data_IF_286998600057
#
_entry.id   IF_286998600057
#
_cell.length_a   1.000
_cell.length_b   1.000
_cell.length_c   1.000
_cell.angle_alpha   90.00
_cell.angle_beta   90.00
_cell.angle_gamma   90.00
#
_symmetry.space_group_name_H-M   'P 1'
#
loop_
_entity.id
_entity.type
_entity.pdbx_description
1 polymer ?
#
# COMPACT_ATOMS: atom_id res chain seq x y z
N UNK A 1 -31.95 16.60 -0.11
CA UNK A 1 -30.82 16.17 1.30
C UNK A 1 -30.48 17.65 1.34
N UNK A 2 -30.19 18.40 2.53
CA UNK A 2 -30.20 19.51 2.87
C UNK A 2 -28.78 19.74 3.00
N UNK A 3 -27.76 18.61 3.05
CA UNK A 3 -26.55 18.57 3.01
C UNK A 3 -26.02 17.14 2.33
N UNK A 4 -24.55 16.95 1.84
CA UNK A 4 -23.93 15.78 1.80
C UNK A 4 -23.00 16.13 2.22
N UNK A 5 -22.22 14.52 2.74
CA UNK A 5 -20.86 14.24 3.45
C UNK A 5 -19.82 13.59 2.36
N UNK A 6 -18.89 13.80 1.96
CA UNK A 6 -17.87 12.75 1.08
C UNK A 6 -16.85 12.38 2.17
N UNK A 7 -16.57 11.23 2.72
CA UNK A 7 -16.02 9.97 3.64
C UNK A 7 -15.44 9.25 2.71
N UNK A 8 -15.31 9.19 1.11
CA UNK A 8 -14.95 8.03 0.72
C UNK A 8 -13.63 7.10 1.13
N UNK A 9 -12.50 8.15 1.62
CA UNK A 9 -11.26 7.50 1.47
C UNK A 9 -10.35 7.81 0.12
N UNK A 10 -9.50 6.85 0.26
CA UNK A 10 -8.70 6.82 -0.88
C UNK A 10 -8.21 5.06 -1.12
N UNK A 11 -8.87 4.66 -2.34
CA UNK A 11 -9.24 3.24 -2.69
C UNK A 11 -8.54 2.64 -3.97
N UNK A 12 -7.24 3.82 -4.62
CA UNK A 12 -7.16 3.16 -5.87
C UNK A 12 -5.55 3.03 -5.42
N UNK A 13 -5.19 1.66 -5.93
CA UNK A 13 -3.91 1.24 -5.44
C UNK A 13 -2.87 2.01 -6.49
N UNK A 14 -1.28 2.24 -5.46
CA UNK A 14 -0.85 2.40 -6.68
C UNK A 14 0.14 1.42 -7.46
N UNK A 15 0.35 1.85 -8.65
CA UNK A 15 1.34 0.65 -9.22
C UNK A 15 2.81 1.15 -9.23
N UNK A 16 3.65 0.07 -9.20
CA UNK A 16 5.21 0.61 -8.81
C UNK A 16 5.75 0.73 -10.46
N UNK A 17 5.09 0.31 -11.54
CA UNK A 17 5.48 0.53 -13.08
C UNK A 17 6.55 -0.63 -13.40
N UNK A 18 6.66 -0.98 -12.91
CA UNK A 18 7.78 -2.42 -13.12
C UNK A 18 7.75 -3.55 -13.48
N UNK A 19 8.30 -4.40 -14.32
CA UNK A 19 7.64 -5.48 -15.25
C UNK A 19 6.98 -6.70 -13.89
N UNK A 20 6.26 -7.40 -14.73
CA UNK A 20 6.00 -8.61 -13.71
C UNK A 20 4.56 -7.41 -12.62
N UNK A 21 4.40 -6.93 -12.34
CA UNK A 21 3.25 -6.40 -11.59
C UNK A 21 1.56 -6.98 -12.04
N UNK A 22 1.55 -7.47 -12.95
CA UNK A 22 0.47 -8.55 -13.65
C UNK A 22 0.42 -9.87 -13.47
N UNK A 23 1.58 -10.23 -13.08
CA UNK A 23 1.76 -11.62 -12.79
C UNK A 23 0.80 -12.53 -11.81
N UNK A 24 0.13 -13.62 -11.85
CA UNK A 24 -0.87 -14.36 -11.45
C UNK A 24 -0.63 -14.59 -9.92
N UNK A 25 0.42 -14.30 -9.33
CA UNK A 25 0.90 -14.34 -7.77
C UNK A 25 1.00 -13.07 -7.33
N UNK A 26 1.28 -11.95 -8.09
CA UNK A 26 1.28 -10.37 -7.36
C UNK A 26 -0.42 -10.00 -7.25
N UNK A 27 -0.34 -9.65 -6.15
CA UNK A 27 -1.94 -8.72 -5.86
C UNK A 27 -1.57 -7.37 -5.12
N UNK A 28 -2.48 -6.83 -5.00
CA UNK A 28 -2.60 -5.31 -4.17
C UNK A 28 -3.05 -5.86 -2.58
N UNK A 29 -2.31 -5.28 -1.76
CA UNK A 29 -2.46 -5.11 -0.16
C UNK A 29 -4.11 -4.88 0.08
N UNK A 30 -4.43 -4.21 -0.35
CA UNK A 30 -6.25 -3.66 -0.50
C UNK A 30 -6.62 -4.66 -0.93
N UNK A 31 -6.39 -5.33 -1.87
CA UNK A 31 -7.47 -6.52 -2.71
C UNK A 31 -7.44 -7.98 -1.42
N UNK A 32 -6.05 -7.92 -1.00
CA UNK A 32 -5.43 -9.33 -0.44
C UNK A 32 -6.60 -8.79 1.28
N UNK A 33 -6.46 -7.82 1.44
CA UNK A 33 -6.94 -7.59 3.16
C UNK A 33 -8.06 -7.53 2.81
N UNK A 34 -9.24 -7.25 1.67
CA UNK A 34 -10.80 -7.62 1.62
C UNK A 34 -11.22 -8.63 1.77
N UNK A 35 -10.36 -9.57 1.39
CA UNK A 35 -10.52 -11.10 1.58
C UNK A 35 -9.11 -11.99 2.06
N UNK A 36 -9.18 -12.02 2.63
CA UNK A 36 -7.50 -12.72 2.86
C UNK A 36 -6.82 -14.52 2.81
N UNK A 37 -8.43 -15.36 3.25
CA UNK A 37 -8.47 -16.14 2.72
C UNK A 37 -8.70 -17.24 1.44
N UNK A 38 -8.78 -15.82 0.27
CA UNK A 38 -8.91 -16.14 -0.83
C UNK A 38 -7.31 -16.55 -1.45
N UNK A 39 -6.60 -16.09 -1.18
CA UNK A 39 -5.16 -16.41 -1.20
C UNK A 39 -4.27 -16.87 -0.78
N UNK A 40 -4.49 -18.15 -0.31
CA UNK A 40 -4.18 -19.49 0.19
C UNK A 40 -2.85 -18.87 0.05
N UNK A 41 -2.46 -18.58 1.03
CA UNK A 41 -0.74 -17.98 1.56
C UNK A 41 0.01 -19.47 2.70
N UNK A 42 -1.14 -20.28 2.73
CA UNK A 42 -0.43 -21.41 3.62
C UNK A 42 0.87 -21.78 2.79
N UNK A 43 1.87 -21.78 4.06
CA UNK A 43 3.20 -22.65 3.43
C UNK A 43 4.13 -21.67 2.98
N UNK A 44 3.52 -20.44 2.23
CA UNK A 44 3.96 -19.53 0.46
C UNK A 44 5.17 -18.42 1.04
N UNK A 45 5.70 -17.85 1.12
CA UNK A 45 7.03 -17.53 0.90
C UNK A 45 6.18 -16.06 0.18
N UNK A 46 6.02 -15.08 0.99
CA UNK A 46 5.51 -13.59 0.48
C UNK A 46 6.34 -12.30 1.36
N UNK A 47 6.63 -11.89 -0.16
CA UNK A 47 7.01 -10.68 0.04
C UNK A 47 5.97 -9.34 0.04
N UNK A 48 6.24 -8.57 1.10
CA UNK A 48 5.53 -7.10 0.82
C UNK A 48 6.36 -6.11 0.18
N UNK A 49 5.83 -5.56 -1.02
CA UNK A 49 6.80 -4.29 -1.50
C UNK A 49 5.96 -3.06 -0.93
N UNK A 50 6.72 -2.75 0.31
CA UNK A 50 6.30 -1.15 0.98
C UNK A 50 6.52 -1.22 2.25
N UNK A 51 6.51 0.08 2.74
CA UNK A 51 6.51 -0.32 4.30
C UNK A 51 5.91 0.54 5.58
N UNK A 52 4.97 1.17 4.79
CA UNK A 52 3.45 2.13 5.35
C UNK A 52 2.66 1.34 6.56
N UNK A 53 1.67 1.53 7.23
CA UNK A 53 0.92 1.03 7.94
C UNK A 53 0.27 -0.04 7.45
N UNK A 54 -0.20 0.12 6.05
CA UNK A 54 -0.97 -1.16 5.50
C UNK A 54 -0.06 -2.16 4.83
N UNK A 55 1.55 -1.74 5.00
CA UNK A 55 2.22 -2.74 4.54
C UNK A 55 2.24 -3.61 5.73
N UNK A 56 2.65 -3.15 7.29
CA UNK A 56 2.59 -3.80 8.41
C UNK A 56 1.18 -4.98 8.67
N UNK A 57 0.01 -4.34 8.11
CA UNK A 57 -1.34 -4.79 8.42
C UNK A 57 -1.13 -6.22 7.39
N UNK A 58 -0.62 -5.80 5.94
CA UNK A 58 -0.62 -7.11 5.22
C UNK A 58 0.35 -8.13 5.08
N UNK A 59 1.21 -7.70 5.72
CA UNK A 59 2.48 -8.81 6.62
C UNK A 59 2.16 -9.27 7.79
N UNK A 60 1.56 -8.57 8.72
CA UNK A 60 1.32 -9.75 9.91
C UNK A 60 -0.31 -10.22 9.35
N UNK A 61 -1.63 -9.63 8.84
CA UNK A 61 -2.26 -11.06 8.29
C UNK A 61 -1.64 -12.02 7.71
N UNK A 62 -0.75 -12.16 6.34
CA UNK A 62 0.01 -13.09 5.83
C UNK A 62 0.63 -13.85 6.66
N UNK A 63 1.30 -13.57 7.89
CA UNK A 63 1.61 -14.53 8.95
C UNK A 63 1.19 -15.40 9.69
N UNK A 64 -0.68 -14.58 10.11
CA UNK A 64 -1.84 -15.13 10.69
C UNK A 64 -2.49 -16.35 10.11
N UNK A 65 -2.43 -15.97 8.40
CA UNK A 65 -2.74 -16.89 7.51
C UNK A 65 -1.69 -17.99 6.89
N UNK A 66 -0.61 -18.38 7.38
CA UNK A 66 0.02 -19.35 7.96
C UNK A 66 1.23 -19.41 6.43
N UNK A 67 1.62 -18.35 6.38
CA UNK A 67 2.74 -18.18 5.56
C UNK A 67 3.75 -18.23 6.09
N UNK A 68 4.54 -19.24 5.64
CA UNK A 68 6.01 -20.36 5.58
C UNK A 68 7.04 -18.67 6.06
N UNK A 69 7.04 -17.86 5.23
CA UNK A 69 7.62 -16.56 5.56
C UNK A 69 7.05 -15.63 5.04
N UNK A 70 7.19 -14.17 5.61
CA UNK A 70 6.89 -12.70 5.40
C UNK A 70 7.92 -11.91 5.61
N UNK A 71 8.46 -11.40 4.41
CA UNK A 71 9.42 -9.96 4.18
C UNK A 71 8.96 -8.96 3.88
N UNK A 72 8.68 -8.02 4.59
CA UNK A 72 8.71 -6.74 4.21
C UNK A 72 10.16 -6.08 2.78
N UNK A 73 9.86 -6.16 2.05
CA UNK A 73 11.01 -5.31 1.42
C UNK A 73 10.97 -3.63 1.04
N UNK A 74 12.18 -3.06 1.28
CA UNK A 74 11.85 -1.22 1.54
C UNK A 74 13.16 -0.78 1.30
N UNK A 75 12.45 0.28 0.33
CA UNK A 75 13.83 1.24 -0.37
C UNK A 75 14.78 1.95 0.72
N UNK A 76 14.17 2.11 1.45
CA UNK A 76 15.14 2.52 2.53
C UNK A 76 15.48 1.91 4.15
N UNK A 77 16.59 2.59 5.29
CA UNK A 77 16.51 2.20 6.69
C UNK A 77 15.39 2.21 7.07
N UNK A 78 15.42 1.47 8.46
CA UNK A 78 14.28 1.55 9.68
C UNK A 78 14.00 2.54 9.95
N UNK A 79 14.46 4.05 9.89
CA UNK A 79 14.33 4.99 10.17
C UNK A 79 13.59 5.57 9.43
N UNK A 80 13.70 5.20 8.01
CA UNK A 80 12.63 6.63 7.05
C UNK A 80 11.37 5.33 7.02
N UNK A 81 11.21 4.20 7.48
CA UNK A 81 9.80 3.60 7.52
C UNK A 81 8.87 4.17 7.98
N UNK A 82 7.43 4.92 7.16
CA UNK A 82 6.39 5.23 7.27
C UNK A 82 5.49 5.12 7.99
N UNK A 83 5.45 3.51 8.38
CA UNK A 83 4.21 3.43 9.52
C UNK A 83 4.79 3.36 10.42
N UNK A 84 3.97 3.74 11.71
CA UNK A 84 4.07 3.73 13.39
C UNK A 84 4.88 3.16 13.56
N UNK A 85 6.01 3.44 14.93
CA UNK A 85 6.71 2.41 15.82
C UNK A 85 6.00 1.22 15.93
N UNK A 86 4.85 1.65 16.50
CA UNK A 86 4.12 0.73 17.46
C UNK A 86 3.71 -0.68 15.94
N UNK A 87 3.24 -0.57 14.92
CA UNK A 87 3.13 -0.98 13.70
C UNK A 87 3.98 -1.80 13.77
N UNK A 88 5.28 -1.36 12.85
CA UNK A 88 6.88 -1.85 13.43
C UNK A 88 6.95 -3.16 14.23
N UNK A 89 6.92 -2.44 15.74
CA UNK A 89 7.16 -3.12 16.61
C UNK A 89 5.90 -4.84 16.83
N UNK A 90 5.26 -4.18 16.34
CA UNK A 90 3.85 -5.65 16.09
C UNK A 90 3.75 -6.62 15.29
N UNK A 91 4.43 -6.16 13.83
CA UNK A 91 5.20 -6.66 12.45
C UNK A 91 6.36 -7.53 13.22
N UNK A 92 7.54 -7.07 13.79
CA UNK A 92 8.52 -7.74 14.16
C UNK A 92 8.31 -8.90 15.52
N UNK A 93 6.85 -8.28 16.61
CA UNK A 93 6.89 -9.84 17.00
C UNK A 93 5.93 -10.98 16.71
N UNK A 94 5.26 -10.28 15.04
CA UNK A 94 4.33 -11.53 14.86
C UNK A 94 5.78 -12.29 13.78
N UNK A 95 6.85 -11.95 13.73
CA UNK A 95 7.81 -12.68 12.66
C UNK A 95 8.22 -12.08 11.34
N UNK A 96 7.45 -11.04 11.53
CA UNK A 96 7.61 -10.44 9.93
C UNK A 96 9.16 -9.78 9.96
N UNK A 97 9.76 -10.25 8.68
CA UNK A 97 11.41 -9.99 8.70
C UNK A 97 11.03 -8.54 7.61
N UNK A 98 12.36 -7.98 7.84
CA UNK A 98 12.90 -6.61 6.85
C UNK A 98 13.74 -6.73 6.63
N UNK A 99 13.67 -6.57 4.56
CA UNK A 99 14.75 -6.55 3.91
C UNK A 99 14.67 -4.97 3.75
N UNK A 100 16.16 -4.47 3.66
CA UNK A 100 15.85 -2.50 3.82
C UNK A 100 16.95 -2.42 2.75
N UNK A 101 16.97 -1.26 2.54
CA UNK A 101 17.64 -0.52 1.17
C UNK A 101 17.97 -1.19 0.11
N UNK A 102 16.49 -1.99 -0.59
CA UNK A 102 16.39 -3.07 -1.83
C UNK A 102 15.02 -2.37 -2.44
N UNK A 103 15.75 -1.08 -3.58
CA UNK A 103 14.46 -1.16 -4.78
C UNK A 103 14.03 -1.95 -5.51
N UNK A 104 12.34 -2.34 -6.00
CA UNK A 104 12.63 -3.44 -6.93
C UNK A 104 12.48 -3.01 -7.81
N UNK A 105 13.32 -3.69 -8.64
CA UNK A 105 13.50 -3.80 -10.14
C UNK A 105 12.16 -4.42 -11.04
N UNK A 106 11.89 -5.72 -11.15
CA UNK A 106 11.10 -6.58 -11.45
C UNK A 106 10.65 -7.69 -10.70
N UNK A 107 9.28 -8.11 -11.07
CA UNK A 107 9.12 -8.84 -10.23
C UNK A 107 8.81 -10.37 -11.52
N UNK A 108 9.06 -11.42 -11.08
CA UNK A 108 9.59 -12.85 -11.76
C UNK A 108 8.89 -13.88 -11.33
N UNK A 109 8.56 -14.88 -11.57
CA UNK A 109 7.95 -16.04 -10.94
C UNK A 109 8.95 -16.73 -10.37
N UNK A 110 9.81 -16.49 -9.85
CA UNK A 110 10.84 -17.13 -8.61
C UNK A 110 11.02 -15.49 -7.41
N UNK A 111 10.24 -14.61 -7.86
CA UNK A 111 10.65 -13.13 -6.97
C UNK A 111 10.87 -12.23 -7.43
N UNK A 112 11.37 -11.28 -6.52
CA UNK A 112 11.30 -9.70 -6.93
C UNK A 112 12.77 -9.28 -7.26
N UNK A 113 13.35 -9.13 -8.09
CA UNK A 113 14.55 -9.10 -8.47
C UNK A 113 14.68 -7.53 -8.51
N UNK A 114 16.28 -7.04 -7.25
CA UNK A 114 16.22 -5.75 -6.68
C UNK A 114 17.59 -5.29 -7.11
N UNK A 115 17.87 -4.07 -7.08
CA UNK A 115 19.25 -3.17 -6.70
C UNK A 115 19.37 -3.28 -5.21
N UNK A 116 20.54 -2.58 -5.11
CA UNK A 116 20.58 -2.12 -3.18
C UNK A 116 20.59 -1.16 -3.55
N UNK A 117 20.12 0.13 -2.57
CA UNK A 117 20.33 1.25 -2.64
C UNK A 117 21.39 2.21 -1.92
N UNK A 118 21.94 1.65 -1.01
CA UNK A 118 22.87 1.61 -0.02
C UNK A 118 24.48 1.01 -0.68
N UNK A 119 24.69 0.32 -1.45
CA UNK A 119 25.82 -0.07 -1.77
C UNK A 119 26.50 -1.12 -1.24
N UNK A 120 25.92 -1.31 0.13
CA UNK A 120 26.82 -2.20 0.74
C UNK A 120 26.33 -3.88 0.34
N UNK A 121 25.36 -3.80 -0.39
CA UNK A 121 25.13 -5.37 -0.73
C UNK A 121 24.60 -5.16 -2.15
N UNK A 122 24.88 -6.68 -2.63
CA UNK A 122 25.25 -6.60 -4.45
C UNK A 122 23.67 -6.90 -4.82
N UNK A 123 23.13 -6.55 -6.06
CA UNK A 123 21.90 -6.75 -6.46
C UNK A 123 21.50 -7.80 -6.49
N UNK A 124 20.03 -8.44 -6.71
CA UNK A 124 19.49 -9.62 -6.28
C UNK A 124 18.27 -10.05 -6.76
N UNK A 125 17.87 -11.33 -6.12
CA UNK A 125 16.66 -11.68 -6.26
C UNK A 125 16.67 -11.82 -5.51
N UNK A 126 14.85 -11.55 -4.19
CA UNK A 126 14.29 -12.45 -3.26
C UNK A 126 13.56 -13.09 -3.72
N UNK A 127 13.44 -14.73 -3.14
CA UNK A 127 12.74 -15.29 -3.40
C UNK A 127 11.16 -15.45 -2.97
N UNK A 128 10.08 -15.43 -3.80
CA UNK A 128 8.63 -15.11 -3.19
C UNK A 128 8.06 -15.99 -4.01
N UNK A 129 7.03 -16.68 -3.37
CA UNK A 129 5.67 -17.14 -4.17
C UNK A 129 4.49 -16.32 -3.98
N UNK A 130 4.50 -15.49 -3.05
CA UNK A 130 3.53 -14.51 -3.35
C UNK A 130 3.77 -12.76 -3.20
N UNK A 131 3.70 -12.09 -4.16
CA UNK A 131 3.45 -10.96 -3.99
C UNK A 131 3.00 -10.19 -3.56
N UNK A 132 2.73 -9.14 -2.75
CA UNK A 132 1.56 -8.04 -2.17
C UNK A 132 2.13 -6.93 -2.37
N UNK A 133 1.77 -5.91 -3.41
CA UNK A 133 1.88 -4.30 -3.23
C UNK A 133 1.21 -3.10 -2.29
N UNK A 134 1.87 -2.96 -1.12
CA UNK A 134 1.70 -1.84 -0.65
C UNK A 134 2.27 -0.64 -0.67
N UNK A 135 2.43 -0.47 -1.56
CA UNK A 135 2.70 1.26 -1.82
C UNK A 135 1.60 2.00 -1.80
N UNK A 136 1.30 3.31 -1.07
CA UNK A 136 0.56 4.42 -1.43
C UNK A 136 -1.08 3.96 -2.36
N UNK A 137 -1.97 4.35 -1.59
CA UNK A 137 -3.29 4.53 -2.55
C UNK A 137 -3.46 6.03 -3.28
N UNK A 138 -4.56 5.81 -4.53
CA UNK A 138 -4.91 6.90 -4.83
C UNK A 138 -5.99 7.50 -4.69
N UNK A 139 -6.61 8.70 -4.20
CA UNK A 139 -8.08 8.98 -4.43
C UNK A 139 -8.96 7.53 -5.59
N UNK A 140 -10.04 7.47 -5.54
CA UNK A 140 -10.48 6.92 -6.63
C UNK A 140 -11.64 8.22 -7.38
N UNK A 141 -10.97 8.66 -8.51
CA UNK A 141 -11.75 9.83 -9.02
C UNK A 141 -13.31 9.77 -9.66
N UNK A 142 -14.05 8.49 -9.11
CA UNK A 142 -15.11 8.46 -9.97
C UNK A 142 -16.39 9.13 -9.50
N UNK A 143 -16.30 9.59 -8.35
CA UNK A 143 -17.19 10.36 -7.38
C UNK A 143 -17.09 11.60 -7.30
N UNK A 144 -15.72 12.73 -8.06
CA UNK A 144 -15.49 13.23 -7.58
C UNK A 144 -15.78 13.96 -9.32
N UNK A 145 -15.39 13.18 -10.55
CA UNK A 145 -15.20 13.40 -11.72
C UNK A 145 -16.71 13.75 -12.06
N UNK A 146 -17.58 13.05 -11.91
CA UNK A 146 -19.32 13.02 -11.86
C UNK A 146 -19.90 14.35 -11.41
N UNK A 147 -19.10 14.46 -10.53
CA UNK A 147 -19.61 16.36 -9.85
C UNK A 147 -19.01 17.43 -10.46
N UNK A 148 -19.25 17.63 -11.49
CA UNK A 148 -17.83 19.07 -12.22
C UNK A 148 -17.79 20.44 -11.31
N UNK A 149 -18.25 20.23 -10.29
CA UNK A 149 -18.73 21.74 -9.22
C UNK A 149 -17.60 21.51 -8.10
N UNK A 150 -16.99 20.30 -8.12
CA UNK A 150 -16.22 19.51 -6.82
C UNK A 150 -14.46 19.69 -7.05
N UNK A 151 -14.29 20.80 -7.19
CA UNK A 151 -12.56 20.73 -7.23
C UNK A 151 -11.59 19.70 -6.64
N UNK A 152 -10.57 19.81 -7.03
CA UNK A 152 -9.66 18.28 -6.73
C UNK A 152 -8.21 19.32 -6.80
N UNK A 153 -7.00 18.80 -5.69
CA UNK A 153 -5.82 19.42 -6.20
C UNK A 153 -5.23 18.46 -7.12
N UNK A 154 -4.09 18.59 -7.60
CA UNK A 154 -3.15 18.16 -8.59
C UNK A 154 -3.14 16.65 -7.84
N UNK A 155 -3.30 15.55 -7.10
CA UNK A 155 -3.72 14.58 -6.51
C UNK A 155 -4.53 14.00 -6.80
N UNK A 156 -5.65 14.48 -7.20
CA UNK A 156 -7.07 13.90 -6.82
C UNK A 156 -7.41 14.18 -5.60
N UNK A 157 -7.59 14.92 -4.77
CA UNK A 157 -7.52 15.02 -2.97
C UNK A 157 -9.00 16.24 -3.77
N UNK A 158 -9.81 15.36 -2.42
CA UNK A 158 -11.07 17.31 -2.62
C UNK A 158 -10.66 18.42 -1.84
N UNK A 159 -10.79 19.22 -2.72
CA UNK A 159 -10.39 20.26 -1.92
C UNK A 159 -11.56 21.19 -1.13
N UNK A 160 -11.09 21.59 0.11
CA UNK A 160 -11.74 21.84 1.19
C UNK A 160 -11.58 23.04 2.39
N UNK A 161 -12.41 23.80 2.74
CA UNK A 161 -11.68 24.83 3.45
C UNK A 161 -11.32 24.32 4.95
N UNK A 162 -11.08 25.06 6.14
CA UNK A 162 -10.83 24.58 7.64
C UNK A 162 -11.78 23.70 7.96
N UNK A 163 -13.62 24.36 7.59
CA UNK A 163 -14.14 23.79 7.86
C UNK A 163 -15.31 22.67 7.09
N UNK A 164 -14.10 21.88 6.51
CA UNK A 164 -14.48 20.71 5.65
C UNK A 164 -15.74 21.33 4.31
N UNK A 165 -15.72 22.56 4.00
CA UNK A 165 -16.78 22.36 2.69
C UNK A 165 -15.78 22.07 1.47
N UNK A 166 -16.68 21.56 0.51
CA UNK A 166 -16.05 21.50 -0.94
C UNK A 166 -16.53 23.06 -1.52
N UNK A 167 -15.76 23.18 -2.66
CA UNK A 167 -16.25 24.12 -3.76
C UNK A 167 -17.81 24.25 -4.21
N UNK A 168 -18.23 23.06 -3.72
CA UNK A 168 -19.92 22.70 -4.39
C UNK A 168 -20.57 23.00 -2.88
N UNK A 169 -21.73 23.94 -2.81
CA UNK A 169 -22.75 24.49 -1.60
C UNK A 169 -23.20 23.41 -1.40
N UNK A 170 -23.58 23.20 0.06
CA UNK A 170 -24.10 22.13 0.66
C UNK A 170 -23.38 21.03 0.78
N UNK A 171 -22.06 20.81 0.32
CA UNK A 171 -21.24 19.91 0.18
C UNK A 171 -19.99 20.09 1.07
N UNK A 172 -19.62 18.80 1.91
CA UNK A 172 -18.47 18.53 3.10
C UNK A 172 -18.02 17.34 2.03
N UNK A 173 -16.50 17.21 3.00
CA UNK A 173 -15.36 16.23 2.50
C UNK A 173 -14.41 16.32 3.89
N UNK A 174 -14.16 15.39 4.57
CA UNK A 174 -13.27 15.38 5.51
C UNK A 174 -12.64 13.76 5.38
N UNK A 175 -11.37 13.19 5.74
CA UNK A 175 -10.35 12.11 5.93
C UNK A 175 -9.41 12.16 4.52
N UNK A 176 -8.96 10.69 4.43
CA UNK A 176 -8.00 10.55 3.22
C UNK A 176 -8.63 11.00 2.03
N UNK A 177 -9.70 11.38 1.56
CA UNK A 177 -10.62 11.95 0.64
C UNK A 177 -10.01 12.83 0.24
N UNK A 178 -9.40 14.13 1.10
CA UNK A 178 -9.28 15.29 1.54
C UNK A 178 -7.44 15.26 1.64
N UNK A 179 -6.86 14.41 2.56
CA UNK A 179 -5.73 14.48 3.17
C UNK A 179 -4.97 13.83 2.63
N UNK A 180 -5.07 12.89 1.60
CA UNK A 180 -4.39 11.45 1.62
C UNK A 180 -4.17 10.31 2.16
N UNK A 181 -3.80 9.50 2.18
CA UNK A 181 -3.56 8.44 3.17
C UNK A 181 -2.66 8.48 4.07
N UNK A 182 -2.15 8.78 5.45
CA UNK A 182 -1.16 9.12 6.23
C UNK A 182 -0.96 7.44 7.23
#
# INVERSE_FOLDING_TARGET
FKAVFIGTGVWSPKKLGIKGESLGHVHFAIDYLSSPSVYHLDGKRVVVLGAGNVAMDVARTAVRHGSKEVTIMYRKGMEDIPASHHEVECAKIDGVKFDLYKQPLEITEEGVKFNSTNGTEEDGLLEADIVLIAISQNPKDNIVTTARQIEVDGKGLVITDESGRTTMEGVFASGDVVTGAR
#
